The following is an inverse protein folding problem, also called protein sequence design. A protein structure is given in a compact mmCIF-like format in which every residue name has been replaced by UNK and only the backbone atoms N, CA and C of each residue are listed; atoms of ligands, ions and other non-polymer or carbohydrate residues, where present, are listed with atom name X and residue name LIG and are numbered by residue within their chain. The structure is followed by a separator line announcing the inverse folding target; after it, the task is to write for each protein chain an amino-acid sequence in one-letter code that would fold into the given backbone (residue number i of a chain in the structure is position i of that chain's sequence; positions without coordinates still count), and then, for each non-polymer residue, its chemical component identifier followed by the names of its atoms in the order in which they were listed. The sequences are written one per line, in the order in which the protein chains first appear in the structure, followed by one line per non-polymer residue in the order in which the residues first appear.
data_IF_909149942411
#
_entry.id   IF_909149942411
#
_cell.length_a   1.000
_cell.length_b   1.000
_cell.length_c   1.000
_cell.angle_alpha   90.00
_cell.angle_beta   90.00
_cell.angle_gamma   90.00
#
_symmetry.space_group_name_H-M   'P 1'
#
loop_
_entity.id
_entity.type
_entity.pdbx_description
1 polymer ?
#
# COMPACT_ATOMS: atom_id res chain seq x y z
N UNK A 1 12.67 0.53 -2.59
CA UNK A 1 12.53 1.39 -4.16
C UNK A 1 11.42 1.16 -4.35
N UNK A 2 10.62 2.65 -5.00
CA UNK A 2 9.06 2.18 -5.38
C UNK A 2 9.27 1.70 -6.95
N UNK A 3 8.58 0.75 -6.74
CA UNK A 3 8.38 -0.18 -8.49
C UNK A 3 7.29 0.53 -8.85
N UNK A 4 6.86 0.22 -10.22
CA UNK A 4 5.82 0.21 -10.73
C UNK A 4 4.50 -0.39 -10.15
N UNK A 5 4.97 -1.29 -10.21
CA UNK A 5 3.43 -2.34 -9.36
C UNK A 5 3.32 -1.65 -7.87
N UNK A 6 3.78 -1.35 -7.19
CA UNK A 6 4.00 -0.78 -5.72
C UNK A 6 3.19 0.96 -5.95
N UNK A 7 3.26 1.55 -6.86
CA UNK A 7 2.75 2.36 -7.44
C UNK A 7 0.74 2.29 -7.98
N UNK A 8 1.36 1.46 -8.72
CA UNK A 8 -0.57 0.77 -8.80
C UNK A 8 -1.10 0.23 -8.10
N UNK A 9 -0.64 -0.17 -7.08
CA UNK A 9 -1.02 -0.40 -5.80
C UNK A 9 -1.38 0.70 -5.14
N UNK A 10 -0.86 1.55 -4.88
CA UNK A 10 -1.47 2.93 -4.53
C UNK A 10 -2.53 3.33 -4.70
N UNK A 11 -2.37 3.88 -6.19
CA UNK A 11 -3.91 4.57 -6.78
C UNK A 11 -4.99 3.62 -6.70
N UNK A 12 -4.45 2.22 -6.29
CA UNK A 12 -5.89 1.34 -6.46
C UNK A 12 -6.43 1.13 -5.09
N UNK A 13 -5.58 1.78 -3.72
CA UNK A 13 -5.62 1.82 -2.95
C UNK A 13 -6.61 3.02 -2.62
N UNK A 14 -6.24 4.10 -2.60
CA UNK A 14 -6.34 5.82 -2.91
C UNK A 14 -7.67 5.96 -3.71
N UNK A 15 -8.24 4.67 -4.59
CA UNK A 15 -9.11 4.79 -5.22
C UNK A 15 -10.41 4.11 -4.90
N UNK A 16 -10.21 3.25 -3.98
CA UNK A 16 -10.88 2.27 -3.00
C UNK A 16 -10.90 1.49 -3.65
N UNK A 17 -10.21 0.83 -4.50
CA UNK A 17 -10.86 -0.23 -5.61
C UNK A 17 -10.10 -1.69 -5.01
N UNK A 18 -9.65 -1.78 -3.94
CA UNK A 18 -9.30 -3.26 -2.59
C UNK A 18 -10.51 -2.85 -1.53
N UNK A 19 -10.56 -3.99 -0.94
CA UNK A 19 -11.04 -3.99 0.42
C UNK A 19 -9.97 -3.56 0.95
N UNK A 20 -9.78 -3.34 2.43
CA UNK A 20 -8.54 -3.27 3.86
C UNK A 20 -7.95 -4.85 3.57
N UNK A 21 -8.71 -5.54 3.69
CA UNK A 21 -8.03 -6.76 3.76
C UNK A 21 -7.26 -7.21 2.33
N UNK A 22 -7.75 -7.04 0.87
CA UNK A 22 -7.34 -7.31 0.15
C UNK A 22 -5.73 -5.96 -0.19
N UNK A 23 -6.07 -5.12 0.21
CA UNK A 23 -4.95 -3.99 0.19
C UNK A 23 -3.86 -4.65 1.01
N UNK A 24 -4.17 -4.89 2.14
CA UNK A 24 -2.76 -5.28 3.37
C UNK A 24 -2.47 -7.14 2.70
N UNK A 25 -2.88 -7.51 2.05
CA UNK A 25 -2.68 -8.91 1.92
C UNK A 25 -1.34 -8.33 0.31
N UNK A 26 -2.09 -7.81 -0.22
CA UNK A 26 -0.64 -7.07 -1.66
C UNK A 26 0.01 -6.30 -0.74
N UNK A 27 -0.13 -5.31 0.09
CA UNK A 27 0.80 -4.63 1.11
C UNK A 27 2.15 -5.51 1.14
N UNK A 28 1.65 -7.30 2.35
CA UNK A 28 2.86 -7.77 2.75
C UNK A 28 3.34 -8.62 1.53
N UNK A 29 2.81 -8.78 0.08
CA UNK A 29 3.86 -9.53 -0.93
C UNK A 29 5.07 -8.67 -1.71
N UNK A 30 4.91 -7.76 -1.44
CA UNK A 30 5.75 -6.47 -1.27
C UNK A 30 6.86 -5.81 -0.47
N UNK A 31 6.16 -6.21 1.11
CA UNK A 31 6.79 -4.98 1.72
C UNK A 31 8.26 -5.79 2.08
N UNK A 32 8.41 -7.39 2.18
CA UNK A 32 10.12 -7.32 1.87
C UNK A 32 11.22 -6.66 0.96
N UNK A 33 10.44 -6.11 -0.21
CA UNK A 33 11.19 -5.38 -1.19
C UNK A 33 11.21 -4.08 -0.95
N UNK A 34 10.95 -3.20 0.08
CA UNK A 34 10.94 -2.07 0.60
C UNK A 34 11.68 -1.43 1.91
N UNK A 35 12.17 -0.29 1.53
CA UNK A 35 13.05 0.07 3.08
C UNK A 35 11.97 0.40 4.51
N UNK A 36 12.47 0.54 4.93
CA UNK A 36 11.70 0.91 6.49
C UNK A 36 10.76 1.99 6.25
N UNK A 37 11.53 3.46 5.44
CA UNK A 37 11.04 4.32 5.05
C UNK A 37 9.46 4.36 4.35
N UNK A 38 10.04 3.93 3.07
CA UNK A 38 8.92 3.68 2.57
C UNK A 38 7.89 2.18 3.06
N UNK A 39 8.06 1.61 3.47
CA UNK A 39 7.27 0.88 4.47
C UNK A 39 6.05 1.87 5.61
N UNK A 40 7.01 2.74 5.84
CA UNK A 40 5.84 3.76 7.14
C UNK A 40 5.00 4.55 6.41
N UNK A 41 5.72 5.40 4.97
CA UNK A 41 5.19 5.96 4.02
C UNK A 41 3.81 5.53 3.19
N UNK A 42 4.08 3.86 3.25
CA UNK A 42 2.73 3.45 2.39
C UNK A 42 1.80 2.92 3.38
N UNK A 43 2.07 2.44 4.74
CA UNK A 43 1.12 2.12 5.72
C UNK A 43 0.47 3.34 6.23
N UNK A 44 1.12 4.63 6.09
CA UNK A 44 0.82 5.57 6.41
C UNK A 44 -0.45 5.96 5.75
N UNK A 45 -0.63 5.91 4.26
CA UNK A 45 -1.28 6.42 3.18
C UNK A 45 -2.15 5.13 2.88
N UNK A 46 -1.90 3.78 3.84
CA UNK A 46 -3.29 2.93 3.35
C UNK A 46 -4.21 3.08 4.33
N UNK A 47 -3.61 3.47 5.81
CA UNK A 47 -4.34 3.65 6.86
C UNK A 47 -5.43 4.97 6.65
N UNK A 48 -4.86 5.91 5.97
CA UNK A 48 -5.57 7.09 5.94
C UNK A 48 -6.45 7.27 4.72
N UNK A 49 -6.31 6.18 3.90
CA UNK A 49 -7.13 5.38 3.03
C UNK A 49 -8.48 5.24 3.16
N UNK A 50 -8.32 4.04 4.05
CA UNK A 50 -9.53 3.04 5.05
C UNK A 50 -10.03 4.18 6.04
N UNK A 51 -9.36 5.30 6.42
CA UNK A 51 -9.73 6.07 7.78
C UNK A 51 -11.20 5.95 7.45
N UNK A 52 -12.10 5.88 8.86
CA UNK A 52 -13.47 6.00 8.77
C UNK A 52 -14.07 7.49 9.29
#
# INVERSE_FOLDING_TARGET
MLTREVREWLQKVERRQYSHDDAMYEFMHFAPYLTKEELKQLKSRLDASYKS
#
